data_IF_121945683638
#
_entry.id   IF_121945683638
#
_cell.length_a   1.000
_cell.length_b   1.000
_cell.length_c   1.000
_cell.angle_alpha   90.00
_cell.angle_beta   90.00
_cell.angle_gamma   90.00
#
_symmetry.space_group_name_H-M   'P 1'
#
loop_
_entity.id
_entity.type
_entity.pdbx_description
1 polymer ?
#
# COMPACT_ATOMS: atom_id res chain seq x y z
N UNK A 1 -13.26 -6.64 -0.99
CA UNK A 1 -12.29 -6.83 -0.98
C UNK A 1 -11.62 -7.66 0.32
N UNK A 2 -12.42 -7.47 1.49
CA UNK A 2 -11.87 -8.34 2.42
C UNK A 2 -11.34 -10.10 1.99
N UNK A 3 -12.40 -10.47 1.31
CA UNK A 3 -12.20 -11.64 0.59
C UNK A 3 -11.34 -12.11 -0.05
N UNK A 4 -10.94 -10.79 -0.81
CA UNK A 4 -9.64 -10.93 -2.14
C UNK A 4 -8.28 -10.95 -1.10
N UNK A 5 -8.51 -10.50 0.25
CA UNK A 5 -7.09 -10.02 0.83
C UNK A 5 -6.58 -11.04 1.60
N UNK A 6 -8.18 -12.30 2.22
CA UNK A 6 -7.38 -13.46 3.13
C UNK A 6 -7.19 -14.78 1.85
N UNK A 7 -8.42 -14.54 0.60
CA UNK A 7 -7.79 -15.49 -0.55
C UNK A 7 -6.15 -15.21 -1.08
N UNK A 8 -5.83 -14.04 -1.12
CA UNK A 8 -4.30 -14.19 -1.54
C UNK A 8 -3.56 -13.94 -0.61
N UNK A 9 -3.59 -13.34 0.57
CA UNK A 9 -2.72 -12.88 1.89
C UNK A 9 -2.48 -14.39 2.86
N UNK A 10 -3.46 -14.97 2.76
CA UNK A 10 -3.53 -16.10 4.02
C UNK A 10 -3.67 -17.83 3.56
N UNK A 11 -5.09 -17.53 2.48
CA UNK A 11 -5.21 -19.11 2.51
C UNK A 11 -4.22 -19.18 1.09
N UNK A 12 -4.02 -18.65 0.14
CA UNK A 12 -2.47 -19.09 -0.91
C UNK A 12 -1.38 -19.58 -0.43
N UNK A 13 -1.15 -18.12 0.12
CA UNK A 13 0.44 -18.53 1.42
C UNK A 13 0.27 -19.94 1.97
N UNK A 14 -0.65 -19.96 2.69
CA UNK A 14 -0.89 -21.51 3.52
C UNK A 14 -0.83 -22.50 2.22
N UNK A 15 -1.69 -22.31 1.55
CA UNK A 15 -1.61 -23.28 0.64
C UNK A 15 -0.50 -24.07 -0.26
N UNK A 16 -0.09 -23.28 -0.75
CA UNK A 16 1.31 -22.99 -1.26
C UNK A 16 2.21 -24.08 -0.80
N UNK A 17 2.44 -23.57 0.72
CA UNK A 17 3.36 -23.98 1.71
C UNK A 17 3.09 -25.43 2.05
N UNK A 18 1.65 -25.59 2.34
CA UNK A 18 1.17 -26.82 2.83
C UNK A 18 1.18 -28.14 2.02
N UNK A 19 0.93 -27.64 0.60
CA UNK A 19 1.12 -28.58 -0.21
C UNK A 19 2.80 -29.45 -0.79
N UNK A 20 3.81 -28.21 -0.25
CA UNK A 20 5.12 -28.79 -0.56
C UNK A 20 5.61 -29.85 0.88
N UNK A 21 5.08 -29.50 2.04
CA UNK A 21 5.11 -30.71 3.00
C UNK A 21 4.36 -31.59 2.97
N UNK A 22 3.05 -31.80 2.80
CA UNK A 22 2.21 -32.96 2.66
C UNK A 22 2.25 -33.58 1.19
N UNK A 23 1.89 -33.07 0.28
CA UNK A 23 1.72 -33.96 -0.95
C UNK A 23 2.83 -33.10 -1.77
N UNK A 24 4.04 -33.16 -1.43
CA UNK A 24 4.66 -32.98 -2.60
C UNK A 24 5.08 -33.93 -4.18
N UNK A 25 5.78 -33.24 -5.05
CA UNK A 25 5.66 -34.34 -6.37
C UNK A 25 6.34 -35.20 -5.88
N UNK A 26 6.21 -36.50 -6.99
CA UNK A 26 7.21 -37.77 -6.40
C UNK A 26 8.85 -38.08 -7.37
N UNK A 27 8.91 -36.71 -8.30
CA UNK A 27 10.29 -36.36 -9.00
C UNK A 27 10.81 -35.42 -8.64
N UNK A 28 12.55 -35.62 -8.84
CA UNK A 28 13.15 -34.25 -8.66
C UNK A 28 12.59 -32.99 -9.36
N UNK A 29 12.04 -33.24 -10.53
CA UNK A 29 12.08 -31.96 -11.46
C UNK A 29 10.60 -30.88 -10.59
N UNK A 30 9.77 -32.19 -10.06
CA UNK A 30 8.55 -31.58 -9.70
C UNK A 30 8.71 -30.85 -8.00
N UNK A 31 9.26 -31.46 -7.42
CA UNK A 31 9.68 -30.29 -6.31
C UNK A 31 10.43 -29.17 -6.22
N UNK A 32 11.35 -29.26 -7.08
CA UNK A 32 12.09 -28.30 -7.28
C UNK A 32 11.79 -26.82 -8.20
N UNK A 33 10.46 -27.71 -9.33
CA UNK A 33 9.88 -26.52 -9.69
C UNK A 33 9.03 -26.32 -8.51
N UNK A 34 8.06 -27.01 -7.87
CA UNK A 34 6.77 -26.51 -6.72
C UNK A 34 7.66 -25.48 -6.00
N UNK A 35 9.04 -25.79 -5.22
CA UNK A 35 9.87 -25.41 -4.34
C UNK A 35 10.09 -23.84 -5.15
N UNK A 36 10.79 -23.76 -5.84
CA UNK A 36 11.11 -22.48 -6.78
C UNK A 36 10.03 -21.55 -6.86
N UNK A 37 8.76 -21.78 -7.48
CA UNK A 37 7.63 -21.14 -7.61
C UNK A 37 7.45 -20.73 -6.58
N UNK A 38 6.58 -21.53 -5.56
CA UNK A 38 6.46 -21.38 -4.39
C UNK A 38 7.20 -20.12 -3.94
N UNK A 39 8.20 -20.07 -3.54
CA UNK A 39 9.32 -19.01 -3.08
C UNK A 39 9.38 -17.95 -3.88
N UNK A 40 8.90 -17.92 -5.17
CA UNK A 40 8.33 -16.67 -6.20
C UNK A 40 7.16 -16.41 -6.18
N UNK A 41 6.28 -16.64 -5.62
CA UNK A 41 5.03 -16.55 -5.29
C UNK A 41 4.80 -15.97 -4.42
N UNK A 42 5.51 -16.72 -2.21
CA UNK A 42 5.45 -15.96 -1.14
C UNK A 42 6.18 -14.53 -1.40
N UNK A 43 7.22 -14.61 -2.16
CA UNK A 43 8.01 -13.23 -2.10
C UNK A 43 7.52 -12.41 -3.07
N UNK A 44 6.42 -12.35 -4.01
CA UNK A 44 5.65 -11.62 -4.66
C UNK A 44 4.17 -11.32 -3.89
N UNK A 45 3.91 -11.84 -2.99
CA UNK A 45 2.81 -11.89 -2.38
C UNK A 45 2.89 -11.21 -0.93
N UNK A 46 4.54 -11.08 -0.49
CA UNK A 46 4.79 -10.59 0.69
C UNK A 46 5.69 -9.20 -0.13
N UNK A 47 5.43 -8.37 -1.46
CA UNK A 47 5.59 -7.16 -2.10
C UNK A 47 4.33 -6.34 -2.18
N UNK A 48 3.73 -7.54 -2.69
CA UNK A 48 2.27 -6.49 -2.93
C UNK A 48 0.95 -6.77 -1.96
N UNK A 49 1.33 -7.47 -0.69
CA UNK A 49 0.27 -7.32 -0.05
C UNK A 49 0.28 -6.25 0.92
N UNK A 50 -1.13 -6.19 1.51
CA UNK A 50 -1.52 -4.59 2.12
C UNK A 50 -1.02 -5.11 3.39
N UNK A 51 -0.62 -5.86 4.08
CA UNK A 51 -0.59 -6.08 5.35
C UNK A 51 -0.88 -5.65 6.44
N UNK A 52 -2.49 -5.03 6.74
CA UNK A 52 -2.82 -4.86 7.65
C UNK A 52 -3.40 -5.53 8.30
N UNK A 53 -4.12 -6.67 7.68
CA UNK A 53 -4.23 -7.64 8.34
C UNK A 53 -4.30 -8.99 7.39
N UNK A 54 -3.35 -10.02 7.13
CA UNK A 54 -2.91 -10.12 8.57
C UNK A 54 -1.66 -9.05 8.94
N UNK A 55 -0.97 -8.72 9.72
CA UNK A 55 0.26 -7.96 10.07
C UNK A 55 1.15 -8.00 8.91
N UNK A 56 2.07 -6.61 9.27
CA UNK A 56 3.37 -6.56 8.39
C UNK A 56 4.23 -7.65 8.55
N UNK A 57 4.18 -8.05 9.42
CA UNK A 57 5.80 -9.45 10.38
C UNK A 57 5.10 -11.14 9.75
N UNK A 58 3.75 -11.03 9.03
CA UNK A 58 3.08 -12.37 8.51
C UNK A 58 4.43 -13.02 7.61
N UNK A 59 4.31 -12.40 6.19
CA UNK A 59 5.62 -12.73 5.32
C UNK A 59 6.96 -13.52 6.02
N UNK A 60 6.77 -12.79 7.25
CA UNK A 60 8.46 -13.84 7.34
C UNK A 60 8.26 -14.93 8.48
N UNK A 61 7.07 -15.16 8.82
CA UNK A 61 6.56 -16.29 8.85
C UNK A 61 6.39 -17.83 8.05
N UNK A 62 5.74 -16.76 6.89
CA UNK A 62 5.31 -17.89 5.36
C UNK A 62 6.46 -17.90 5.45
N UNK A 63 8.16 -17.45 5.30
CA UNK A 63 9.07 -17.77 4.81
C UNK A 63 9.75 -18.68 5.80
N UNK A 64 9.73 -18.59 6.82
CA UNK A 64 9.85 -19.54 7.60
C UNK A 64 9.13 -21.06 7.55
N UNK A 65 7.86 -21.07 7.58
CA UNK A 65 7.04 -22.58 7.33
C UNK A 65 7.23 -22.76 6.07
N UNK A 66 7.36 -21.74 4.84
CA UNK A 66 8.13 -22.61 3.55
C UNK A 66 9.57 -23.63 4.37
N UNK A 67 10.65 -23.14 4.38
CA UNK A 67 11.92 -23.71 4.82
C UNK A 67 11.66 -24.81 5.43
N UNK A 68 10.70 -24.94 6.63
CA UNK A 68 10.61 -26.15 7.55
C UNK A 68 9.66 -27.09 6.28
N UNK A 69 8.46 -26.87 5.77
CA UNK A 69 7.69 -27.55 4.91
C UNK A 69 8.60 -27.98 3.76
N UNK A 70 9.54 -27.59 3.05
CA UNK A 70 10.49 -28.04 2.55
C UNK A 70 11.28 -29.12 2.68
N UNK A 71 12.20 -28.81 4.23
CA UNK A 71 13.05 -29.53 4.83
C UNK A 71 11.78 -31.15 5.02
N UNK A 72 10.93 -30.85 5.44
CA UNK A 72 10.09 -31.60 5.98
C UNK A 72 9.34 -32.89 5.01
N UNK A 73 9.42 -32.12 3.51
CA UNK A 73 8.70 -32.45 2.29
C UNK A 73 9.97 -33.47 1.59
N UNK A 74 11.24 -32.68 1.97
CA UNK A 74 12.21 -33.55 1.53
C UNK A 74 13.00 -34.77 2.25
N UNK A 75 12.87 -34.57 3.55
CA UNK A 75 13.12 -35.79 4.15
C UNK A 75 11.88 -36.96 4.43
N UNK A 76 10.71 -36.39 3.69
CA UNK A 76 9.63 -37.70 3.79
C UNK A 76 9.84 -38.24 2.84
N UNK A 77 10.14 -37.83 1.59
CA UNK A 77 10.28 -38.84 0.13
C UNK A 77 11.46 -39.34 -0.38
N UNK A 78 11.57 -40.30 -0.58
CA UNK A 78 12.60 -40.36 -1.63
C UNK A 78 12.65 -40.60 -2.65
N UNK A 79 12.99 -39.46 -3.23
CA UNK A 79 13.17 -39.32 -5.20
C UNK A 79 13.39 -40.49 -5.58
N UNK A 80 12.24 -41.44 -6.59
CA UNK A 80 12.57 -42.11 -7.45
C UNK A 80 12.76 -42.33 -8.84
N UNK A 81 12.55 -41.16 -8.94
CA UNK A 81 12.74 -40.61 -10.32
C UNK A 81 12.86 -39.07 -10.84
N UNK A 82 13.49 -39.16 -11.67
CA UNK A 82 13.82 -37.69 -11.70
C UNK A 82 12.84 -36.85 -12.83
N UNK A 83 12.12 -37.31 -13.58
CA UNK A 83 11.09 -36.99 -14.56
C UNK A 83 9.75 -37.19 -14.08
N UNK A 84 8.68 -36.20 -14.51
CA UNK A 84 7.19 -36.93 -14.21
C UNK A 84 6.56 -38.12 -15.23
N UNK A 85 5.93 -39.10 -15.01
CA UNK A 85 5.63 -40.08 -15.57
C UNK A 85 4.39 -40.66 -16.05
N UNK A 86 3.44 -39.77 -15.92
CA UNK A 86 1.92 -39.48 -16.01
C UNK A 86 1.68 -37.86 -17.28
N UNK A 87 1.40 -38.09 -18.19
CA UNK A 87 0.81 -37.06 -18.81
C UNK A 87 0.00 -35.76 -18.07
N UNK A 88 -0.58 -36.14 -17.00
CA UNK A 88 -1.19 -35.45 -15.75
C UNK A 88 0.14 -34.81 -15.14
N UNK A 89 1.08 -35.71 -15.00
CA UNK A 89 2.49 -34.63 -14.49
C UNK A 89 2.65 -33.64 -14.96
N UNK A 90 2.88 -34.12 -16.10
CA UNK A 90 4.05 -32.89 -17.30
C UNK A 90 2.48 -31.78 -17.31
N UNK A 91 1.25 -31.81 -17.21
CA UNK A 91 0.57 -31.08 -17.42
C UNK A 91 0.16 -29.97 -16.00
N UNK A 92 0.76 -30.48 -14.87
CA UNK A 92 1.02 -30.04 -13.53
C UNK A 92 2.02 -29.23 -13.87
N UNK A 93 3.65 -29.43 -14.22
CA UNK A 93 4.35 -28.91 -14.51
C UNK A 93 4.17 -27.76 -15.56
N UNK A 94 3.58 -28.05 -16.83
CA UNK A 94 3.54 -27.16 -17.40
C UNK A 94 2.45 -25.67 -16.95
N UNK A 95 1.49 -25.97 -15.91
CA UNK A 95 0.10 -24.85 -15.39
C UNK A 95 1.37 -24.10 -14.10
N UNK A 96 2.15 -24.86 -13.52
CA UNK A 96 3.24 -24.56 -12.40
C UNK A 96 4.60 -23.46 -13.06
N UNK A 97 4.76 -23.85 -14.14
CA UNK A 97 5.49 -23.01 -15.00
C UNK A 97 4.91 -21.42 -14.96
N UNK A 98 3.75 -21.77 -15.84
CA UNK A 98 2.58 -20.77 -16.45
C UNK A 98 2.61 -19.68 -15.30
N UNK A 99 2.22 -20.50 -13.67
CA UNK A 99 1.81 -19.58 -12.49
C UNK A 99 3.09 -18.91 -12.00
N UNK A 100 4.64 -19.72 -12.33
CA UNK A 100 5.54 -18.84 -11.57
C UNK A 100 6.00 -18.33 -12.90
N UNK A 101 5.84 -17.97 -13.92
CA UNK A 101 5.73 -17.06 -14.54
C UNK A 101 5.12 -15.80 -14.49
N UNK A 102 3.62 -15.71 -14.36
CA UNK A 102 2.84 -14.95 -13.97
C UNK A 102 3.33 -14.17 -12.80
N UNK A 103 3.70 -15.10 -11.34
CA UNK A 103 4.32 -15.04 -10.03
C UNK A 103 5.61 -14.02 -10.39
N UNK A 104 6.51 -14.91 -10.83
CA UNK A 104 7.75 -13.70 -11.12
C UNK A 104 7.81 -12.54 -11.52
N UNK A 105 6.61 -12.43 -13.30
CA UNK A 105 6.24 -10.96 -13.25
C UNK A 105 5.69 -10.03 -12.20
N UNK A 106 5.10 -10.75 -11.48
CA UNK A 106 4.34 -9.45 -10.48
C UNK A 106 5.56 -9.45 -9.36
N UNK A 107 6.53 -10.06 -9.03
CA UNK A 107 7.82 -10.12 -8.19
C UNK A 107 8.51 -8.60 -8.47
N UNK A 108 9.07 -8.90 -10.08
CA UNK A 108 10.06 -8.04 -10.78
C UNK A 108 8.97 -6.55 -10.85
N UNK A 109 7.20 -6.50 -11.10
CA UNK A 109 7.05 -5.65 -11.03
C UNK A 109 6.64 -5.02 -9.92
N UNK A 110 6.29 -5.18 -8.67
CA UNK A 110 6.40 -4.70 -7.11
C UNK A 110 7.68 -4.65 -7.14
N UNK A 111 8.96 -5.20 -7.14
CA UNK A 111 10.07 -4.57 -7.19
C UNK A 111 10.37 -3.15 -7.50
N UNK A 112 10.13 -3.84 -9.06
CA UNK A 112 10.55 -2.21 -10.10
C UNK A 112 9.51 -0.65 -8.97
N UNK A 113 8.92 -1.16 -8.96
CA UNK A 113 7.70 0.06 -8.18
C UNK A 113 8.63 0.84 -6.74
N UNK A 114 9.72 -0.20 -6.10
CA UNK A 114 10.40 0.47 -5.21
C UNK A 114 11.34 1.51 -5.02
N UNK A 115 11.64 1.77 -6.72
CA UNK A 115 12.90 3.19 -7.38
C UNK A 115 12.00 4.15 -7.71
N UNK A 116 12.05 5.73 -7.49
CA UNK A 116 11.12 6.58 -8.30
C UNK A 116 11.48 7.02 -9.37
N UNK A 117 10.27 7.01 -9.89
CA UNK A 117 10.14 7.81 -11.51
C UNK A 117 11.47 8.14 -11.85
N UNK A 118 11.96 8.58 -12.90
CA UNK A 118 12.98 9.26 -13.56
C UNK A 118 13.08 10.87 -14.03
N UNK A 119 11.80 11.23 -12.93
CA UNK A 119 11.57 12.73 -12.64
C UNK A 119 11.70 13.24 -11.40
N UNK A 120 11.79 15.11 -11.11
CA UNK A 120 12.29 15.64 -9.90
C UNK A 120 11.15 14.92 -9.01
N UNK A 121 11.74 14.65 -7.77
CA UNK A 121 10.94 14.30 -6.45
C UNK A 121 11.20 15.86 -5.74
N UNK A 122 9.86 15.49 -4.68
CA UNK A 122 10.26 16.32 -3.47
C UNK A 122 10.03 15.82 -2.16
N UNK A 123 11.47 16.53 -0.97
CA UNK A 123 11.21 15.98 0.01
C UNK A 123 10.49 17.01 1.17
N UNK A 124 10.23 15.91 1.84
CA UNK A 124 8.66 17.05 3.32
C UNK A 124 9.43 16.38 4.22
N UNK A 125 8.87 16.80 4.88
CA UNK A 125 8.39 16.47 6.43
C UNK A 125 7.71 15.50 6.89
N UNK A 126 7.69 14.57 7.64
CA UNK A 126 7.11 13.51 7.61
C UNK A 126 5.83 14.32 8.58
N UNK A 127 4.22 14.48 7.78
CA UNK A 127 3.10 14.74 8.67
C UNK A 127 2.36 14.54 9.52
N UNK A 128 3.08 13.62 10.51
CA UNK A 128 2.29 13.45 11.21
C UNK A 128 3.25 13.11 12.74
N UNK A 129 3.28 12.49 14.20
CA UNK A 129 4.06 12.76 15.06
C UNK A 129 3.66 11.32 16.32
N UNK A 130 5.00 10.82 16.82
CA UNK A 130 4.77 10.17 18.51
C UNK A 130 4.11 9.24 18.17
N UNK A 131 4.20 8.16 16.45
CA UNK A 131 3.61 7.07 16.70
C UNK A 131 4.38 6.07 15.74
N UNK A 132 3.90 4.90 15.19
CA UNK A 132 4.51 3.70 14.06
C UNK A 132 3.37 4.09 13.40
N UNK A 133 3.73 3.98 12.02
CA UNK A 133 3.25 4.15 10.91
C UNK A 133 3.39 3.31 9.86
N UNK A 134 2.73 2.60 9.31
CA UNK A 134 2.56 2.07 7.90
C UNK A 134 2.41 2.66 6.60
N UNK A 135 2.78 2.45 5.75
CA UNK A 135 2.57 3.25 3.73
C UNK A 135 2.06 2.23 3.40
N UNK A 136 0.40 2.44 3.56
CA UNK A 136 -0.83 1.41 2.67
C UNK A 136 -0.73 2.02 0.93
N UNK A 137 -0.56 2.69 1.20
CA UNK A 137 -0.12 3.08 -0.57
C UNK A 137 1.31 3.84 -0.99
N UNK A 138 1.81 3.56 -1.80
CA UNK A 138 3.42 4.24 -1.85
C UNK A 138 4.24 3.47 -2.92
N UNK A 139 5.34 4.37 -3.70
CA UNK A 139 5.75 3.16 -4.52
C UNK A 139 5.49 3.91 -6.15
N UNK A 140 6.03 3.52 -7.13
CA UNK A 140 5.75 3.99 -8.14
C UNK A 140 5.30 3.17 -9.17
N UNK A 141 5.07 1.51 -9.00
CA UNK A 141 4.12 1.33 -9.65
C UNK A 141 2.53 -0.03 -9.00
N UNK A 142 1.39 0.47 -9.60
CA UNK A 142 0.45 0.21 -9.48
C UNK A 142 -0.23 -1.40 -8.52
N UNK A 143 0.98 -2.20 -8.78
CA UNK A 143 0.80 -3.28 -7.37
C UNK A 143 0.67 -3.25 -6.04
N UNK A 144 1.50 -1.61 -5.76
CA UNK A 144 2.21 -1.07 -4.51
C UNK A 144 1.61 -0.05 -4.53
N UNK A 145 1.04 0.92 -5.58
CA UNK A 145 0.06 2.21 -4.93
C UNK A 145 -0.77 2.28 -5.89
N UNK A 146 -1.53 1.98 -5.78
CA UNK A 146 -3.27 2.09 -6.47
C UNK A 146 -3.36 3.50 -7.06
N UNK A 147 -2.67 4.83 -6.91
CA UNK A 147 -2.81 5.94 -7.24
C UNK A 147 -2.46 6.04 -8.42
N UNK A 148 -1.08 5.36 -9.04
CA UNK A 148 -0.58 5.09 -10.23
C UNK A 148 -1.30 4.70 -11.39
N UNK A 149 -2.73 4.43 -11.20
CA UNK A 149 -3.56 3.71 -12.10
C UNK A 149 -3.49 5.66 -12.95
N UNK A 150 -3.67 6.57 -11.99
CA UNK A 150 -4.47 8.19 -12.60
C UNK A 150 -3.06 8.69 -13.61
N UNK A 151 -2.07 7.70 -13.66
CA UNK A 151 -1.49 8.37 -15.12
C UNK A 151 -1.79 7.72 -16.24
N UNK A 152 -2.79 6.49 -16.21
CA UNK A 152 -3.16 6.07 -17.32
C UNK A 152 -4.02 7.24 -18.18
N UNK A 153 -3.28 7.70 -19.83
CA UNK A 153 -3.77 9.01 -20.31
C UNK A 153 -5.07 8.69 -21.18
N UNK A 154 -5.31 6.97 -21.36
CA UNK A 154 -5.96 6.49 -22.15
C UNK A 154 -7.20 6.96 -21.70
N UNK A 155 -7.37 6.94 -20.25
CA UNK A 155 -8.53 7.32 -19.49
C UNK A 155 -9.19 8.25 -19.15
N UNK A 156 -9.99 9.27 -20.14
CA UNK A 156 -9.92 10.81 -19.73
C UNK A 156 -10.34 11.27 -18.59
N UNK A 157 -11.01 10.53 -17.32
CA UNK A 157 -11.33 11.04 -16.38
C UNK A 157 -10.41 10.68 -15.24
N UNK A 158 -8.99 10.86 -15.41
CA UNK A 158 -7.85 10.65 -14.89
C UNK A 158 -7.20 11.62 -14.67
N UNK A 159 -7.20 12.67 -16.18
CA UNK A 159 -6.61 14.17 -16.09
C UNK A 159 -7.03 15.00 -14.51
N UNK A 160 -8.11 14.48 -14.19
CA UNK A 160 -8.74 15.65 -12.95
C UNK A 160 -7.67 14.97 -11.42
N UNK A 161 -7.50 14.05 -11.81
CA UNK A 161 -6.97 12.95 -10.59
C UNK A 161 -4.98 12.94 -10.66
N UNK A 162 -4.64 12.81 -11.52
CA UNK A 162 -3.07 12.08 -12.39
C UNK A 162 -2.25 12.96 -11.08
N UNK A 163 -2.18 14.33 -10.55
CA UNK A 163 -1.56 14.60 -9.69
C UNK A 163 -1.29 13.97 -7.91
N UNK A 164 -2.39 12.93 -7.65
CA UNK A 164 -2.44 12.28 -6.47
C UNK A 164 -1.36 11.39 -6.80
N UNK A 165 -0.73 10.48 -8.34
CA UNK A 165 0.22 9.76 -8.54
C UNK A 165 1.56 9.49 -7.72
N UNK A 166 2.36 8.74 -7.45
CA UNK A 166 3.14 8.88 -6.38
C UNK A 166 2.72 9.37 -4.82
N UNK A 167 1.22 10.01 -4.55
CA UNK A 167 1.08 10.19 -3.13
C UNK A 167 0.89 8.36 -2.38
N UNK A 168 0.94 9.32 -1.38
CA UNK A 168 0.66 8.17 0.31
C UNK A 168 -0.21 8.09 0.48
N UNK A 169 -0.88 6.91 0.90
CA UNK A 169 -1.95 6.73 2.16
C UNK A 169 -1.15 6.09 3.49
N UNK A 170 -1.16 6.62 4.47
CA UNK A 170 -0.48 6.49 5.91
C UNK A 170 -1.74 6.06 6.78
N UNK A 171 -1.27 5.03 7.81
CA UNK A 171 -2.04 4.73 8.71
C UNK A 171 -1.25 4.33 9.87
N UNK A 172 -1.62 4.29 10.96
CA UNK A 172 -1.24 4.19 12.51
C UNK A 172 -1.37 2.64 12.91
N UNK A 173 -0.05 2.16 13.16
CA UNK A 173 -0.29 0.48 13.42
C UNK A 173 0.16 0.69 15.26
N UNK A 174 -0.11 -0.38 16.34
CA UNK A 174 0.28 -0.47 16.99
C UNK A 174 1.20 -1.19 17.66
N UNK A 175 1.71 -1.60 18.87
CA UNK A 175 3.09 -2.83 18.79
C UNK A 175 3.04 -3.91 18.02
N UNK A 176 2.28 -4.20 17.69
CA UNK A 176 1.92 -6.03 17.36
C UNK A 176 1.53 -5.50 15.66
N UNK A 177 1.74 -4.51 15.42
CA UNK A 177 1.54 -4.13 13.34
C UNK A 177 -0.52 -3.88 13.18
N UNK A 178 -1.00 -3.81 14.25
CA UNK A 178 -2.25 -3.84 14.01
C UNK A 178 -2.79 -2.37 13.96
N UNK A 179 -3.75 -2.12 12.66
CA UNK A 179 -4.31 -0.72 12.59
C UNK A 179 -5.65 -0.38 13.50
N UNK A 180 -6.48 -1.20 13.91
CA UNK A 180 -7.59 -0.89 14.59
C UNK A 180 -7.68 -2.22 15.51
N UNK A 181 -8.26 -2.10 16.35
CA UNK A 181 -9.01 -2.93 17.52
C UNK A 181 -10.52 -3.61 16.62
N UNK A 182 -9.66 -4.42 15.85
CA UNK A 182 -10.40 -5.38 14.93
C UNK A 182 -10.05 -5.38 13.67
N UNK A 183 -10.94 -6.43 12.56
CA UNK A 183 -9.99 -6.99 11.34
C UNK A 183 -10.80 -5.44 10.33
N UNK A 184 -12.10 -5.25 10.19
CA UNK A 184 -12.49 -4.06 9.52
C UNK A 184 -13.74 -3.58 10.68
N UNK A 185 -13.64 -2.87 11.53
CA UNK A 185 -14.31 -2.39 12.15
C UNK A 185 -15.20 -1.44 11.79
N UNK A 186 -16.99 -1.19 11.82
CA UNK A 186 -17.41 0.01 10.97
C UNK A 186 -17.25 1.37 11.68
N UNK A 187 -16.49 1.48 13.27
CA UNK A 187 -16.67 2.65 14.21
C UNK A 187 -15.12 2.61 13.87
N UNK A 188 -14.83 4.36 13.56
CA UNK A 188 -13.90 5.15 13.00
C UNK A 188 -12.92 5.16 13.94
N UNK A 189 -13.54 5.64 15.43
CA UNK A 189 -12.58 5.41 16.50
C UNK A 189 -11.64 3.76 17.05
N UNK A 190 -11.99 2.98 16.21
CA UNK A 190 -11.48 1.92 16.46
C UNK A 190 -9.66 1.60 15.70
N UNK A 191 -9.92 2.75 14.44
CA UNK A 191 -8.39 2.89 14.37
C UNK A 191 -7.59 3.42 14.98
N UNK A 192 -6.43 3.12 14.54
CA UNK A 192 -5.66 4.15 15.73
C UNK A 192 -5.29 5.17 15.23
N UNK A 193 -5.12 5.50 13.52
CA UNK A 193 -4.72 6.84 13.01
C UNK A 193 -6.11 7.87 13.11
N UNK A 194 -7.05 7.28 13.61
CA UNK A 194 -8.29 8.26 13.15
C UNK A 194 -7.81 9.53 14.63
N UNK A 195 -8.32 10.63 14.52
CA UNK A 195 -8.11 11.89 15.19
C UNK A 195 -6.75 12.35 15.69
N UNK A 196 -5.84 11.22 15.04
CA UNK A 196 -4.41 11.69 14.71
C UNK A 196 -4.13 13.30 14.22
N UNK A 197 -3.46 14.07 14.79
CA UNK A 197 -3.15 15.17 14.33
C UNK A 197 -2.21 15.48 13.23
N UNK A 198 -2.44 16.43 12.11
CA UNK A 198 -2.02 15.87 10.92
C UNK A 198 -1.22 17.94 11.00
N UNK A 199 0.47 17.76 10.31
CA UNK A 199 1.54 18.73 10.77
C UNK A 199 1.63 19.07 8.85
N UNK A 200 1.75 20.48 8.71
CA UNK A 200 2.24 20.84 7.39
C UNK A 200 3.87 20.40 7.67
N UNK A 201 3.48 19.34 6.07
CA UNK A 201 4.87 18.83 5.76
C UNK A 201 5.98 19.54 4.92
N UNK A 202 5.31 21.04 5.04
CA UNK A 202 6.53 22.00 3.85
C UNK A 202 5.88 23.41 4.93
N UNK A 203 6.91 24.43 4.56
CA UNK A 203 6.62 25.55 5.02
C UNK A 203 6.32 26.47 3.68
N UNK A 204 5.01 27.24 3.61
CA UNK A 204 4.09 27.67 2.35
C UNK A 204 2.81 28.19 2.70
N UNK A 205 2.30 28.73 2.05
CA UNK A 205 1.04 29.20 1.73
C UNK A 205 -0.25 28.22 1.56
N UNK A 206 -1.28 28.26 2.41
CA UNK A 206 -2.39 27.37 2.07
C UNK A 206 -3.18 27.99 0.95
N UNK A 207 -3.49 27.27 -0.19
CA UNK A 207 -3.94 27.93 -1.15
C UNK A 207 -5.49 27.43 -1.18
N UNK A 208 -5.88 26.07 -0.91
CA UNK A 208 -7.34 25.55 -0.75
C UNK A 208 -7.40 24.91 0.85
N UNK A 209 -8.47 25.24 1.20
CA UNK A 209 -8.72 24.60 3.02
C UNK A 209 -10.09 24.09 2.88
N UNK A 210 -10.38 23.15 2.69
CA UNK A 210 -12.30 22.93 2.41
C UNK A 210 -12.42 21.67 3.69
N UNK A 211 -13.08 21.67 4.10
CA UNK A 211 -13.99 21.34 5.46
C UNK A 211 -15.39 20.95 5.58
N UNK A 212 -16.15 20.49 6.00
CA UNK A 212 -17.35 20.14 6.00
C UNK A 212 -18.42 18.81 5.47
N UNK A 213 -17.52 18.42 4.99
CA UNK A 213 -17.56 17.42 4.70
C UNK A 213 -17.99 16.04 5.79
N UNK A 214 -19.06 15.39 5.59
CA UNK A 214 -18.75 14.34 6.62
C UNK A 214 -17.81 12.56 6.39
N UNK A 215 -17.51 12.23 7.78
CA UNK A 215 -16.56 11.11 7.80
C UNK A 215 -17.86 10.11 6.97
N UNK A 216 -17.03 9.13 6.19
CA UNK A 216 -17.85 8.14 5.91
C UNK A 216 -17.80 6.62 6.61
N UNK A 217 -18.91 6.21 7.04
CA UNK A 217 -19.04 5.02 7.67
C UNK A 217 -18.55 3.71 6.66
N UNK A 218 -17.65 2.96 7.32
CA UNK A 218 -16.80 1.12 6.21
C UNK A 218 -18.37 0.82 6.20
N UNK A 219 -18.43 0.16 5.19
CA UNK A 219 -17.24 0.61 3.35
C UNK A 219 -17.95 2.12 2.93
N UNK A 220 -18.85 2.39 3.10
CA UNK A 220 -19.09 3.97 2.08
C UNK A 220 -17.88 4.49 2.17
N UNK A 221 -18.28 5.36 0.79
CA UNK A 221 -17.12 6.40 0.19
C UNK A 221 -17.95 6.82 -0.77
N UNK A 222 -17.21 8.18 -0.29
CA UNK A 222 -17.91 9.47 -1.24
C UNK A 222 -16.86 9.80 -2.48
N UNK A 223 -17.59 9.20 -3.56
CA UNK A 223 -16.75 9.43 -4.94
C UNK A 223 -17.09 10.25 -5.51
N UNK A 224 -17.93 11.46 -5.37
CA UNK A 224 -18.15 12.74 -5.94
C UNK A 224 -17.01 13.52 -5.20
N UNK A 225 -16.70 13.75 -3.90
CA UNK A 225 -15.99 14.71 -3.44
C UNK A 225 -14.62 13.63 -2.86
N UNK A 226 -13.82 13.31 -3.82
CA UNK A 226 -12.67 12.08 -3.88
C UNK A 226 -11.96 12.70 -2.37
N UNK A 227 -11.28 14.22 -2.35
CA UNK A 227 -10.37 14.33 -1.40
C UNK A 227 -11.11 14.28 0.41
N UNK A 228 -12.46 14.36 0.08
CA UNK A 228 -13.25 14.82 1.18
C UNK A 228 -12.44 16.45 1.87
N UNK A 229 -12.84 16.13 2.93
CA UNK A 229 -11.78 17.84 3.63
C UNK A 229 -10.27 17.64 3.57
N UNK A 230 -9.89 18.50 2.86
CA UNK A 230 -8.52 18.30 2.86
C UNK A 230 -7.80 19.82 2.67
N UNK A 231 -6.39 20.14 2.55
CA UNK A 231 -6.02 21.37 2.43
C UNK A 231 -5.21 21.05 1.79
N UNK A 232 -4.75 22.00 1.01
CA UNK A 232 -3.74 22.14 -0.67
C UNK A 232 -2.43 23.51 0.23
N UNK A 233 -1.18 23.04 0.23
CA UNK A 233 -0.24 23.97 0.76
C UNK A 233 0.98 24.09 -0.57
N UNK A 234 0.83 25.20 -0.91
CA UNK A 234 1.82 25.95 -1.81
C UNK A 234 3.39 26.26 -1.22
N UNK A 235 4.32 25.19 -1.73
CA UNK A 235 5.24 25.57 -0.94
C UNK A 235 6.63 25.32 -2.03
N UNK A 236 6.93 26.78 -2.69
CA UNK A 236 7.73 27.25 -4.11
C UNK A 236 6.64 27.20 -4.93
N UNK A 237 7.34 25.81 -5.81
CA UNK A 237 7.08 25.71 -7.09
C UNK A 237 6.07 24.61 -7.19
N UNK A 238 5.89 24.12 -5.98
CA UNK A 238 4.73 22.40 -6.06
C UNK A 238 3.47 22.79 -4.91
N UNK A 239 2.39 21.91 -5.11
CA UNK A 239 1.49 22.30 -4.15
C UNK A 239 1.59 20.84 -3.18
N UNK A 240 0.81 20.64 -2.40
CA UNK A 240 1.46 19.58 -1.26
C UNK A 240 0.01 19.12 -0.88
N UNK A 241 -0.86 18.30 -1.65
CA UNK A 241 -2.44 17.71 -1.18
C UNK A 241 -2.28 17.19 0.20
N UNK A 242 -3.11 17.22 1.33
CA UNK A 242 -3.43 16.62 2.28
C UNK A 242 -4.80 16.56 2.09
N UNK A 243 -5.33 15.23 2.54
CA UNK A 243 -6.62 14.78 2.47
C UNK A 243 -7.71 13.68 3.33
N UNK A 244 -8.66 13.59 3.17
CA UNK A 244 -9.46 12.52 4.36
C UNK A 244 -9.24 12.77 5.53
N UNK A 245 -9.57 14.63 6.08
CA UNK A 245 -9.48 14.91 7.39
C UNK A 245 -10.84 14.99 8.03
N UNK A 246 -10.40 15.07 9.35
CA UNK A 246 -12.19 14.90 10.13
C UNK A 246 -12.93 16.09 9.99
N UNK A 247 -14.21 15.45 10.26
CA UNK A 247 -15.09 16.95 10.05
C UNK A 247 -14.53 18.54 11.16
N UNK A 248 -14.80 19.30 11.00
CA UNK A 248 -14.65 20.56 11.54
C UNK A 248 -13.14 20.70 12.25
N UNK A 249 -12.15 19.64 11.92
CA UNK A 249 -10.92 19.81 12.98
C UNK A 249 -9.99 20.58 11.85
N UNK A 250 -10.48 21.58 10.86
CA UNK A 250 -8.88 21.97 10.41
C UNK A 250 -8.80 23.43 10.87
N UNK A 251 -7.52 23.29 11.29
CA UNK A 251 -7.12 25.15 12.11
C UNK A 251 -6.30 25.75 10.98
N UNK A 252 -6.68 25.77 9.98
CA UNK A 252 -6.42 26.73 8.44
C UNK A 252 -7.05 27.50 7.79
N UNK A 253 -6.71 27.99 6.97
CA UNK A 253 -7.91 28.99 6.15
C UNK A 253 -6.99 29.15 4.81
N UNK A 254 -7.61 29.64 3.94
CA UNK A 254 -6.79 29.70 2.51
C UNK A 254 -6.01 30.93 2.79
N UNK A 255 -5.43 31.24 2.13
CA UNK A 255 -4.19 32.49 2.11
C UNK A 255 -3.19 32.68 3.58
N UNK A 256 -3.43 31.65 4.15
CA UNK A 256 -2.74 31.58 5.51
C UNK A 256 -0.98 30.97 5.08
N UNK A 257 -0.02 31.85 5.56
CA UNK A 257 1.31 30.90 5.68
C UNK A 257 1.47 30.48 7.40
N UNK A 258 2.23 29.04 6.81
CA UNK A 258 1.96 27.93 7.75
C UNK A 258 3.76 27.26 7.63
N UNK A 259 4.20 26.93 8.86
CA UNK A 259 5.78 26.22 8.68
C UNK A 259 5.52 25.08 8.83
N UNK A 260 6.54 24.17 8.39
CA UNK A 260 7.11 23.04 8.82
C UNK A 260 6.54 22.54 10.35
N UNK A 261 5.52 21.54 10.60
CA UNK A 261 4.91 21.22 11.70
C UNK A 261 4.25 22.04 12.53
N UNK A 262 3.65 23.24 11.60
CA UNK A 262 2.53 23.54 12.24
C UNK A 262 1.13 22.61 12.23
N UNK A 263 -0.10 22.83 13.21
CA UNK A 263 -1.02 21.93 13.34
C UNK A 263 -1.74 21.85 11.55
N UNK A 264 -2.49 21.47 11.14
CA UNK A 264 -3.22 21.50 9.92
C UNK A 264 -4.82 20.96 10.28
N UNK A 265 -5.15 20.19 10.80
CA UNK A 265 -6.16 19.40 10.57
C UNK A 265 -6.05 18.04 11.66
N UNK A 266 -6.72 17.23 11.92
CA UNK A 266 -6.99 15.70 12.06
C UNK A 266 -7.12 15.04 11.08
N UNK A 267 -6.63 13.30 11.28
CA UNK A 267 -7.11 12.42 10.36
C UNK A 267 -8.84 11.96 10.68
N UNK A 268 -9.33 11.68 9.59
CA UNK A 268 -10.90 11.41 9.24
C UNK A 268 -10.79 10.15 8.54
N UNK A 269 -12.18 10.38 7.90
CA UNK A 269 -12.45 9.14 6.95
C UNK A 269 -13.51 9.83 5.80
N UNK A 270 -13.77 11.16 5.99
CA UNK A 270 -14.17 12.08 4.51
C UNK A 270 -13.88 11.32 3.29
N UNK A 271 -14.30 11.74 2.10
CA UNK A 271 -14.20 11.51 1.13
C UNK A 271 -13.91 10.16 0.67
N UNK A 272 -13.32 9.90 -0.65
CA UNK A 272 -13.29 8.59 -0.95
C UNK A 272 -11.99 7.68 -0.30
N UNK A 273 -12.63 7.76 0.90
CA UNK A 273 -11.43 6.49 1.66
C UNK A 273 -12.43 5.18 2.11
N UNK A 274 -11.55 4.43 1.72
CA UNK A 274 -11.88 2.80 2.25
C UNK A 274 -11.60 2.64 4.02
N UNK A 275 -10.81 3.52 4.94
CA UNK A 275 -10.75 3.37 5.99
C UNK A 275 -9.48 4.68 6.71
N UNK A 276 -9.77 5.08 8.19
CA UNK A 276 -9.52 6.15 8.17
C UNK A 276 -7.54 6.22 7.70
N UNK A 277 -7.25 7.24 7.30
CA UNK A 277 -5.89 7.00 7.00
C UNK A 277 -5.67 8.61 6.66
N UNK A 278 -4.61 9.43 6.51
CA UNK A 278 -3.70 10.39 5.49
C UNK A 278 -3.55 9.79 4.39
N UNK A 279 -3.70 10.86 3.29
CA UNK A 279 -3.61 10.53 1.53
C UNK A 279 -2.64 11.99 2.49
N UNK A 280 -1.26 11.51 1.12
CA UNK A 280 -0.30 12.97 1.23
C UNK A 280 -0.02 12.78 -0.60
N UNK A 281 -0.16 13.52 -1.57
CA UNK A 281 0.07 13.74 -2.69
C UNK A 281 0.89 15.50 -2.85
N UNK A 282 2.11 15.12 -3.82
CA UNK A 282 2.43 16.77 -4.38
C UNK A 282 2.39 16.27 -6.28
N UNK A 283 2.15 17.50 -6.16
CA UNK A 283 2.11 18.14 -7.88
C UNK A 283 2.75 19.56 -8.34
N UNK A 284 2.83 19.58 -9.33
CA UNK A 284 2.54 21.04 -9.99
C UNK A 284 1.31 21.44 -9.39
N UNK A 285 1.41 23.01 -10.15
CA UNK A 285 0.14 23.41 -9.81
C UNK A 285 -1.04 22.94 -10.50
N UNK A 286 -2.02 22.57 -9.93
CA UNK A 286 -3.73 22.09 -10.51
C UNK A 286 -3.86 23.47 -10.65
N UNK A 287 -5.74 22.92 -10.82
CA UNK A 287 -6.46 23.89 -11.06
C UNK A 287 -7.57 24.13 -9.42
N UNK A 288 -8.29 24.86 -9.53
CA UNK A 288 -9.21 25.33 -8.13
C UNK A 288 -10.31 23.99 -8.55
N UNK A 289 -10.76 24.11 -9.54
CA UNK A 289 -11.72 23.16 -9.66
C UNK A 289 -11.55 21.56 -9.50
N UNK A 290 -10.25 20.99 -9.77
CA UNK A 290 -9.97 19.88 -9.73
C UNK A 290 -8.72 19.69 -9.11
N UNK A 291 -8.43 19.63 -7.66
CA UNK A 291 -7.54 19.50 -6.32
C UNK A 291 -6.31 18.71 -7.03
N UNK A 292 -6.39 17.63 -7.46
CA UNK A 292 -5.57 16.92 -8.17
C UNK A 292 -5.18 16.58 -9.82
N UNK A 293 -5.42 17.57 -10.03
CA UNK A 293 -4.91 18.01 -11.61
C UNK A 293 -3.83 17.81 -12.30
N UNK A 294 -3.14 18.49 -11.41
CA UNK A 294 -1.46 18.90 -11.39
C UNK A 294 -0.57 18.13 -11.81
N UNK A 295 0.33 17.88 -12.47
CA UNK A 295 1.79 17.04 -12.57
C UNK A 295 1.95 16.25 -11.61
N UNK A 296 1.94 15.08 -11.46
CA UNK A 296 2.45 14.14 -10.01
C UNK A 296 3.83 14.32 -10.01
N UNK A 297 4.32 14.21 -8.40
CA UNK A 297 5.60 14.44 -8.38
C UNK A 297 6.03 13.38 -7.36
N UNK A 298 6.93 12.40 -7.26
CA UNK A 298 7.23 11.65 -6.48
C UNK A 298 7.66 12.42 -4.73
N UNK A 299 7.15 11.97 -3.40
CA UNK A 299 7.22 12.38 -2.29
C UNK A 299 8.27 11.79 -1.79
N UNK A 300 10.01 12.20 -1.25
CA UNK A 300 10.63 11.56 0.20
C UNK A 300 10.54 12.24 1.30
N UNK A 301 10.44 11.46 2.23
CA UNK A 301 10.62 11.79 3.64
C UNK A 301 12.35 11.53 4.30
N UNK A 302 13.10 12.63 4.38
CA UNK A 302 14.46 12.39 4.64
C UNK A 302 15.16 11.86 3.56
N UNK A 303 14.95 11.91 2.82
CA UNK A 303 15.33 11.77 1.63
C UNK A 303 15.30 10.11 1.36
N UNK A 304 14.18 9.37 1.46
CA UNK A 304 13.64 7.64 1.66
C UNK A 304 12.41 8.06 0.17
N UNK A 305 12.21 7.77 -0.43
CA UNK A 305 10.49 7.40 -1.38
C UNK A 305 10.66 5.81 -0.59
N UNK A 306 9.42 6.43 0.08
CA UNK A 306 8.75 5.30 0.44
C UNK A 306 7.42 4.51 -0.12
N UNK A 307 7.44 3.06 -0.02
CA UNK A 307 6.68 2.13 -0.97
C UNK A 307 5.97 1.26 0.37
N UNK A 308 4.49 0.40 -0.32
CA UNK A 308 3.39 0.30 0.66
C UNK A 308 4.36 -1.08 1.19
N UNK A 309 4.14 -1.25 2.48
CA UNK A 309 4.96 -1.77 3.67
C UNK A 309 5.90 -0.95 4.50
N UNK A 310 6.52 0.17 3.95
CA UNK A 310 7.32 0.72 4.63
C UNK A 310 6.69 1.21 6.14
N UNK A 311 7.64 1.31 7.06
CA UNK A 311 7.14 1.46 8.12
C UNK A 311 7.84 2.58 8.80
N UNK A 312 7.55 3.52 9.36
CA UNK A 312 7.84 4.84 9.99
C UNK A 312 7.92 4.95 11.21
N UNK A 313 8.82 5.22 12.15
CA UNK A 313 8.83 5.61 13.69
C UNK A 313 8.79 7.04 13.67
N UNK A 314 7.94 7.72 14.68
CA UNK A 314 8.21 9.17 14.73
C UNK A 314 8.48 9.12 16.50
N UNK A 315 9.83 9.45 17.16
CA UNK A 315 9.62 9.63 18.02
C UNK A 315 8.46 10.46 18.85
N UNK A 316 8.40 9.84 20.17
CA UNK A 316 7.58 10.85 21.11
C UNK A 316 7.29 11.63 22.18
#
# INVERSE_FOLDING_TARGET
MIAVLIGLQIVLPLSLIAWLAIAPPHNLLGISLQALVTAIALFAIARMGVWVFPPWWTPYLYGSFFVLALVVGLRRHKFQRELPSSWLGWIAIVAFVAFGVFAGNEAVQSWAGQFPPPIPAVDLAFPLRGGDYLILNGGSDIRINAHVKTLDESVPRFRNYRGQSYGMDIIQIDRFGLRANGIFPNDLAAYQIYGEPVLAPCSGKIVQAIDGFPDMLIPQVDRVNRAGNYAILRCGDIDVLLAHFRPQSLSVQQGMDVRVGDRIAEVGNSGASDEPHLHISAQRFGTVAAPFSGNPLPIRFAGRFLIRGDRVTMPK
#
